data_IF_056140971417
#
_entry.id   IF_056140971417
#
_cell.length_a   1.000
_cell.length_b   1.000
_cell.length_c   1.000
_cell.angle_alpha   90.00
_cell.angle_beta   90.00
_cell.angle_gamma   90.00
#
_symmetry.space_group_name_H-M   'P 1'
#
loop_
_entity.id
_entity.type
_entity.pdbx_description
1 polymer ?
#
# COMPACT_ATOMS: atom_id res chain seq x y z
N UNK A 1 1.45 7.68 -38.64
CA UNK A 1 0.31 6.98 -38.58
C UNK A 1 0.37 7.19 -36.45
N UNK A 2 -0.62 8.12 -36.10
CA UNK A 2 -1.46 8.44 -34.77
C UNK A 2 -2.03 6.83 -34.36
N UNK A 3 -1.35 6.87 -33.16
CA UNK A 3 -2.00 5.89 -32.49
C UNK A 3 -2.87 6.23 -31.38
N UNK A 4 -4.40 6.07 -31.42
CA UNK A 4 -5.39 6.84 -30.51
C UNK A 4 -5.89 6.05 -29.45
N UNK A 5 -5.48 6.13 -27.93
CA UNK A 5 -5.98 5.69 -26.61
C UNK A 5 -7.08 5.61 -26.60
N UNK A 6 -7.67 4.38 -26.51
CA UNK A 6 -9.04 4.63 -26.44
C UNK A 6 -9.42 3.63 -25.21
N UNK A 7 -9.78 4.67 -23.74
CA UNK A 7 -10.60 3.39 -23.20
C UNK A 7 -11.74 3.30 -22.90
N UNK A 8 -12.26 1.87 -22.98
CA UNK A 8 -13.48 0.97 -23.50
C UNK A 8 -14.49 1.02 -21.84
N UNK A 9 -13.64 1.20 -20.76
CA UNK A 9 -14.64 1.08 -19.48
C UNK A 9 -15.25 2.26 -19.18
N UNK A 10 -16.49 1.63 -18.37
CA UNK A 10 -17.69 2.65 -18.02
C UNK A 10 -17.48 2.71 -16.79
N UNK A 11 -17.10 4.14 -16.78
CA UNK A 11 -17.23 4.40 -14.71
C UNK A 11 -18.57 3.89 -14.38
N UNK A 12 -18.32 3.29 -12.88
CA UNK A 12 -19.10 3.26 -12.03
C UNK A 12 -19.30 4.45 -11.17
N UNK A 13 -20.52 4.94 -10.52
CA UNK A 13 -20.52 6.05 -9.60
C UNK A 13 -20.45 4.87 -7.96
N UNK A 14 -19.44 5.56 -7.72
CA UNK A 14 -18.54 4.49 -5.93
C UNK A 14 -19.37 5.05 -5.41
N UNK A 15 -20.02 6.47 -4.92
CA UNK A 15 -20.99 6.89 -4.16
C UNK A 15 -20.53 8.70 -3.50
N UNK A 16 -21.00 9.23 -2.56
CA UNK A 16 -20.51 10.60 -2.13
C UNK A 16 -19.71 9.75 -0.36
N UNK A 17 -19.25 11.02 -0.65
CA UNK A 17 -17.93 11.21 0.75
C UNK A 17 -18.85 11.50 2.07
N UNK A 18 -19.97 12.01 1.30
CA UNK A 18 -20.80 12.02 2.65
C UNK A 18 -20.65 13.20 3.99
N UNK A 19 -19.55 14.16 3.35
CA UNK A 19 -19.05 15.53 4.10
C UNK A 19 -19.29 16.72 3.50
N UNK A 20 -19.93 17.46 4.73
CA UNK A 20 -20.26 18.92 4.11
C UNK A 20 -19.52 19.62 3.30
N UNK A 21 -18.17 19.43 3.09
CA UNK A 21 -17.03 20.27 2.30
C UNK A 21 -16.45 19.17 1.50
N UNK A 22 -15.96 19.91 0.62
CA UNK A 22 -15.38 19.49 -0.51
C UNK A 22 -13.96 18.50 -0.25
N UNK A 23 -13.80 17.22 -0.73
CA UNK A 23 -12.71 16.83 -0.80
C UNK A 23 -10.89 17.33 -1.80
N UNK A 24 -10.36 17.63 -1.14
CA UNK A 24 -9.44 18.53 -2.42
C UNK A 24 -8.17 17.74 -3.03
N UNK A 25 -7.95 16.58 -2.49
CA UNK A 25 -7.10 15.55 -2.46
C UNK A 25 -7.68 14.42 -2.60
N UNK A 26 -6.85 13.38 -3.51
CA UNK A 26 -7.45 11.76 -2.94
C UNK A 26 -6.11 11.43 -3.47
N UNK A 27 -5.48 10.25 -2.74
CA UNK A 27 -4.11 9.47 -3.35
C UNK A 27 -4.40 8.42 -2.24
N UNK A 28 -4.46 7.21 -3.07
CA UNK A 28 -3.73 5.75 -2.84
C UNK A 28 -3.09 5.88 -1.84
N UNK A 29 -2.99 4.73 -0.70
CA UNK A 29 -1.73 4.74 0.42
C UNK A 29 -1.64 3.42 0.22
N UNK A 30 -0.69 2.49 1.22
CA UNK A 30 -0.75 1.16 0.92
C UNK A 30 -1.49 0.01 1.07
N UNK A 31 -1.61 -1.24 0.76
CA UNK A 31 -2.87 -2.48 0.96
C UNK A 31 -4.32 -1.58 0.47
N UNK A 32 -4.24 -1.02 -0.65
CA UNK A 32 -5.38 -0.31 -1.33
C UNK A 32 -5.88 0.55 -0.25
N UNK A 33 -5.59 1.31 0.36
CA UNK A 33 -6.86 2.43 1.24
C UNK A 33 -6.75 3.10 0.17
N UNK A 34 -7.62 4.16 0.16
CA UNK A 34 -7.77 5.13 -0.31
C UNK A 34 -7.83 6.54 0.72
N UNK A 35 -6.65 7.34 0.64
CA UNK A 35 -7.18 8.33 1.41
C UNK A 35 -7.72 9.69 0.73
N UNK A 36 -8.56 10.65 1.14
CA UNK A 36 -8.67 11.79 0.85
C UNK A 36 -8.79 13.44 2.12
N UNK A 37 -8.64 14.16 1.99
CA UNK A 37 -8.09 15.18 2.00
C UNK A 37 -9.22 16.65 2.19
N UNK A 38 -9.66 16.91 3.00
CA UNK A 38 -10.92 17.98 2.95
C UNK A 38 -10.57 19.58 4.32
N UNK A 39 -9.91 20.37 3.72
CA UNK A 39 -9.43 21.52 4.31
C UNK A 39 -8.19 20.75 5.51
N UNK A 40 -8.69 20.68 6.69
CA UNK A 40 -7.33 20.43 7.53
C UNK A 40 -7.61 19.18 8.12
N UNK A 41 -8.46 18.44 7.38
CA UNK A 41 -8.74 17.04 7.63
C UNK A 41 -8.71 15.94 6.90
N UNK A 42 -7.47 14.64 7.54
CA UNK A 42 -7.52 13.57 6.70
C UNK A 42 -8.34 12.52 6.45
N UNK A 43 -9.17 11.86 5.63
CA UNK A 43 -9.95 10.54 5.62
C UNK A 43 -9.45 9.51 5.11
N UNK A 44 -9.79 8.27 5.45
CA UNK A 44 -9.75 7.31 4.85
C UNK A 44 -11.46 7.38 4.17
N UNK A 45 -10.94 6.40 2.64
CA UNK A 45 -12.25 6.09 1.62
C UNK A 45 -12.54 4.90 1.54
N UNK A 46 -14.06 4.32 1.67
CA UNK A 46 -13.99 3.12 1.12
C UNK A 46 -14.34 3.26 -0.29
N UNK A 47 -13.13 2.45 -1.20
CA UNK A 47 -13.56 2.85 -2.57
C UNK A 47 -14.77 2.36 -3.05
N UNK A 48 -15.43 1.12 -2.41
CA UNK A 48 -16.64 0.62 -2.99
C UNK A 48 -18.10 1.56 -2.48
N UNK A 49 -18.07 2.40 -1.43
CA UNK A 49 -19.11 3.13 -1.53
C UNK A 49 -18.86 4.52 -1.35
N UNK A 50 -17.83 5.03 -1.40
CA UNK A 50 -16.98 6.34 -0.95
C UNK A 50 -17.16 7.12 0.38
N UNK A 51 -17.66 6.50 0.92
CA UNK A 51 -17.81 6.13 2.51
C UNK A 51 -16.28 6.72 3.29
N UNK A 52 -16.28 7.51 4.15
CA UNK A 52 -15.45 8.40 4.79
C UNK A 52 -15.42 7.73 6.09
N UNK A 53 -13.86 7.67 6.61
CA UNK A 53 -14.09 7.79 8.04
C UNK A 53 -12.85 8.55 8.77
N UNK A 54 -12.73 9.29 9.48
CA UNK A 54 -11.62 10.60 10.12
C UNK A 54 -10.50 9.65 10.49
N UNK A 55 -9.47 10.37 10.16
CA UNK A 55 -7.96 10.08 10.11
C UNK A 55 -7.28 10.93 11.19
N UNK A 56 -7.26 12.38 11.14
CA UNK A 56 -6.43 12.67 11.71
C UNK A 56 -6.79 14.67 11.09
N UNK A 57 -6.30 15.27 11.92
CA UNK A 57 -6.51 16.74 11.79
C UNK A 57 -4.95 17.36 12.16
N UNK A 58 -4.72 17.73 10.39
CA UNK A 58 -2.92 18.20 9.79
C UNK A 58 -2.90 19.54 10.50
N UNK A 59 -3.68 20.55 10.52
CA UNK A 59 -4.08 21.97 11.17
C UNK A 59 -3.82 22.32 10.32
N UNK A 60 -3.52 24.18 9.72
CA UNK A 60 -3.61 25.29 9.27
C UNK A 60 -2.59 24.75 7.89
N UNK A 61 -1.52 24.29 8.15
CA UNK A 61 -0.23 24.46 7.27
C UNK A 61 -0.30 23.95 5.82
N UNK A 62 -1.84 23.30 5.44
CA UNK A 62 -2.12 22.69 4.11
C UNK A 62 -2.99 23.25 3.26
N UNK A 63 -3.80 24.32 3.59
CA UNK A 63 -5.11 25.01 3.51
C UNK A 63 -6.09 24.33 2.42
N UNK A 64 -6.19 25.24 1.22
CA UNK A 64 -6.69 24.26 0.14
C UNK A 64 -5.53 23.51 -0.50
N UNK A 65 -4.75 22.57 -0.07
CA UNK A 65 -4.18 21.19 -1.01
C UNK A 65 -4.54 21.59 -2.16
N UNK A 66 -4.69 20.80 -3.41
CA UNK A 66 -5.27 20.65 -4.48
C UNK A 66 -4.73 18.96 -4.60
N UNK A 67 -4.39 18.28 -4.12
CA UNK A 67 -3.51 17.49 -4.24
C UNK A 67 -2.80 16.44 -2.97
N UNK A 68 -2.70 15.26 -2.91
CA UNK A 68 -1.88 14.48 -1.91
C UNK A 68 -1.09 13.79 -2.80
N UNK A 69 0.08 13.51 -2.24
CA UNK A 69 0.83 12.52 -2.37
C UNK A 69 0.47 11.16 -2.17
N UNK A 70 1.05 9.70 -2.83
CA UNK A 70 0.52 8.45 -2.09
C UNK A 70 1.00 8.45 -0.64
N UNK A 71 0.23 8.08 0.50
CA UNK A 71 0.64 7.82 2.01
C UNK A 71 1.06 6.46 2.03
N UNK A 72 2.87 6.38 2.53
CA UNK A 72 3.05 5.26 2.83
C UNK A 72 2.79 5.35 4.39
N UNK A 73 1.90 3.70 4.73
CA UNK A 73 1.26 4.22 6.12
C UNK A 73 2.66 3.53 6.83
N UNK A 74 3.05 4.36 8.21
CA UNK A 74 4.32 3.52 9.14
C UNK A 74 3.78 2.16 9.08
N UNK A 75 4.40 1.00 8.94
CA UNK A 75 3.97 0.01 9.34
C UNK A 75 4.13 -0.68 10.46
N UNK A 76 3.07 -1.01 11.34
CA UNK A 76 2.77 -1.42 12.34
C UNK A 76 3.51 -2.64 13.04
N UNK A 77 3.78 -3.67 11.80
CA UNK A 77 4.14 -4.92 12.11
C UNK A 77 5.47 -5.09 11.43
N UNK A 78 6.64 -5.43 11.66
CA UNK A 78 7.85 -5.93 11.44
C UNK A 78 8.07 -6.50 10.14
N UNK A 79 7.30 -7.55 9.96
CA UNK A 79 7.49 -8.12 8.38
C UNK A 79 6.52 -7.20 7.19
N UNK A 80 5.71 -6.15 7.81
CA UNK A 80 4.88 -5.09 6.77
C UNK A 80 6.33 -4.12 6.35
N UNK A 81 7.41 -4.02 7.57
CA UNK A 81 8.96 -3.21 7.40
C UNK A 81 9.54 -3.66 6.37
N UNK A 82 9.57 -5.30 6.50
CA UNK A 82 10.62 -6.14 5.81
C UNK A 82 10.15 -5.91 3.97
N UNK A 83 8.47 -6.50 4.32
CA UNK A 83 8.02 -6.30 2.73
C UNK A 83 8.17 -4.67 2.12
N UNK A 84 8.23 -4.04 2.81
CA UNK A 84 7.79 -2.35 2.38
C UNK A 84 9.19 -2.25 1.66
N UNK A 85 10.42 -2.61 2.50
CA UNK A 85 11.57 -2.36 2.60
C UNK A 85 12.07 -3.16 1.00
N UNK A 86 11.89 -4.50 0.90
CA UNK A 86 12.14 -5.23 -0.11
C UNK A 86 11.90 -4.49 -1.26
N UNK A 87 10.23 -3.82 -1.78
CA UNK A 87 9.69 -3.39 -2.28
C UNK A 87 10.72 -2.46 -2.82
N UNK A 88 11.13 -1.49 -2.29
CA UNK A 88 11.83 0.11 -2.22
C UNK A 88 13.24 -0.45 -3.12
N UNK A 89 13.75 -1.65 -2.54
CA UNK A 89 15.36 -1.71 -2.88
C UNK A 89 15.52 -2.81 -4.23
N UNK A 90 13.99 -3.84 -4.60
CA UNK A 90 14.17 -4.58 -5.67
C UNK A 90 12.83 -4.45 -6.34
N UNK A 91 12.98 -3.30 -6.38
CA UNK A 91 11.53 -2.80 -7.20
C UNK A 91 11.10 -3.67 -8.59
N UNK A 92 11.63 -4.59 -9.59
CA UNK A 92 11.79 -5.38 -10.59
C UNK A 92 11.26 -6.73 -10.26
N UNK A 93 11.27 -7.12 -8.94
CA UNK A 93 10.90 -8.09 -8.25
C UNK A 93 9.52 -8.56 -7.35
N UNK A 94 9.48 -6.82 -6.55
CA UNK A 94 8.19 -6.99 -5.68
C UNK A 94 7.69 -5.59 -5.97
N UNK A 95 6.77 -5.42 -7.31
CA UNK A 95 6.04 -5.14 -8.21
C UNK A 95 4.85 -4.54 -6.85
N UNK A 96 4.62 -3.08 -6.28
CA UNK A 96 3.54 -2.98 -5.17
C UNK A 96 2.31 -2.92 -5.70
N UNK A 97 1.89 -3.04 -6.96
CA UNK A 97 1.00 -2.74 -7.67
C UNK A 97 -0.36 -4.28 -7.16
N UNK A 98 -1.25 -3.61 -5.97
CA UNK A 98 -2.20 -4.69 -5.56
C UNK A 98 -2.06 -5.72 -5.07
N UNK A 99 -0.63 -5.50 -3.94
CA UNK A 99 0.61 -7.01 -3.39
C UNK A 99 -0.36 -6.31 -1.61
N UNK A 100 -1.41 -6.72 -1.31
CA UNK A 100 -1.75 -6.72 0.14
C UNK A 100 -0.87 -7.57 1.08
N UNK A 101 -0.30 -7.41 2.52
CA UNK A 101 -0.30 -8.69 3.00
C UNK A 101 -1.58 -9.15 3.67
N UNK A 102 -1.27 -10.81 3.21
CA UNK A 102 -1.70 -11.63 3.85
C UNK A 102 -1.27 -12.51 4.81
N UNK A 103 -2.39 -13.33 5.89
CA UNK A 103 -2.06 -14.66 6.70
C UNK A 103 -2.87 -15.73 5.83
N UNK A 104 -1.94 -16.57 6.02
CA UNK A 104 -2.48 -18.26 5.24
C UNK A 104 -1.55 -19.24 6.00
N UNK A 105 -2.13 -19.62 7.20
CA UNK A 105 -1.62 -20.49 8.09
C UNK A 105 -0.32 -20.02 9.09
N UNK A 106 0.75 -20.29 8.97
CA UNK A 106 2.07 -19.78 10.06
C UNK A 106 2.69 -18.47 8.90
N UNK A 107 2.39 -18.86 7.47
CA UNK A 107 3.09 -17.80 6.71
C UNK A 107 1.81 -16.13 7.03
N UNK A 108 2.80 -15.55 6.86
CA UNK A 108 2.36 -14.06 6.80
C UNK A 108 3.47 -13.51 5.58
N UNK A 109 2.36 -13.11 4.40
CA UNK A 109 3.24 -12.71 2.94
C UNK A 109 2.62 -12.12 2.68
N UNK A 110 3.04 -11.49 0.88
CA UNK A 110 2.84 -10.58 -0.04
C UNK A 110 3.22 -11.42 -1.39
N UNK A 111 1.57 -11.01 -2.04
CA UNK A 111 1.94 -11.98 -4.11
C UNK A 111 2.28 -10.46 -4.64
N UNK A 112 3.37 -10.81 -5.33
CA UNK A 112 3.32 -9.81 -6.55
C UNK A 112 3.12 -10.61 -7.88
N UNK A 113 1.92 -9.71 -7.83
CA UNK A 113 1.47 -10.55 -9.30
C UNK A 113 2.17 -10.70 -10.75
N UNK A 114 2.90 -9.43 -10.80
CA UNK A 114 3.20 -8.91 -12.17
C UNK A 114 4.84 -9.95 -12.53
N UNK A 115 5.67 -10.12 -10.81
CA UNK A 115 6.37 -11.12 -11.16
C UNK A 115 6.51 -12.20 -10.65
N UNK A 116 5.24 -12.61 -10.33
CA UNK A 116 4.96 -14.38 -9.78
C UNK A 116 5.77 -14.55 -8.24
N UNK A 117 6.64 -13.11 -7.60
CA UNK A 117 7.11 -13.37 -6.62
C UNK A 117 6.18 -13.15 -5.16
N UNK A 118 6.85 -14.29 -4.25
CA UNK A 118 6.05 -14.71 -2.70
C UNK A 118 7.08 -14.18 -1.87
N UNK A 119 6.80 -12.61 -1.17
CA UNK A 119 7.67 -12.56 0.08
C UNK A 119 6.97 -12.74 1.24
N UNK A 120 7.54 -13.97 1.70
CA UNK A 120 7.01 -14.23 3.27
C UNK A 120 7.71 -14.51 4.75
N UNK A 121 7.51 -14.20 5.53
CA UNK A 121 7.66 -14.59 7.06
C UNK A 121 6.72 -15.75 7.09
N UNK A 122 7.73 -16.88 7.96
CA UNK A 122 7.06 -17.97 9.12
C UNK A 122 8.73 -18.56 10.22
N UNK A 123 7.72 -18.65 10.86
CA UNK A 123 8.52 -19.06 12.15
C UNK A 123 9.76 -18.07 12.33
N UNK A 124 9.65 -17.05 12.09
CA UNK A 124 10.73 -15.89 12.21
C UNK A 124 11.70 -15.53 11.29
N UNK A 125 11.23 -16.49 10.29
CA UNK A 125 12.62 -16.47 9.07
C UNK A 125 11.09 -15.76 7.69
N UNK A 126 12.21 -15.22 7.24
CA UNK A 126 12.00 -14.35 5.74
C UNK A 126 12.46 -15.23 4.60
N UNK A 127 11.16 -15.71 4.05
CA UNK A 127 11.29 -16.65 2.66
C UNK A 127 10.87 -15.87 1.39
N UNK A 128 11.23 -16.43 0.89
CA UNK A 128 11.29 -16.25 -0.37
C UNK A 128 11.41 -17.45 -1.68
N UNK A 129 9.97 -17.17 -2.67
CA UNK A 129 9.63 -17.43 -3.70
C UNK A 129 8.98 -17.54 -4.86
N UNK A 130 9.08 -17.93 -5.86
CA UNK A 130 7.83 -17.57 -6.87
C UNK A 130 6.75 -18.75 -6.89
N UNK A 131 5.71 -18.15 -7.49
CA UNK A 131 4.38 -19.52 -7.66
C UNK A 131 5.20 -20.96 -8.01
N UNK A 132 5.02 -21.71 -7.90
CA UNK A 132 4.97 -22.95 -8.55
C UNK A 132 6.90 -23.67 -8.00
N UNK A 133 7.12 -22.29 -7.36
CA UNK A 133 8.71 -22.73 -6.88
C UNK A 133 8.91 -23.51 -5.48
N UNK A 134 10.47 -23.55 -5.29
CA UNK A 134 10.48 -24.24 -3.95
C UNK A 134 10.98 -23.29 -2.97
N UNK A 135 10.37 -22.45 -1.58
CA UNK A 135 11.04 -21.90 -0.40
C UNK A 135 12.46 -21.67 -0.43
N UNK A 136 13.02 -20.24 -0.60
CA UNK A 136 14.17 -20.23 -0.10
C UNK A 136 14.42 -19.53 1.05
N UNK A 137 14.68 -19.50 2.12
CA UNK A 137 15.04 -19.12 3.29
C UNK A 137 16.03 -17.58 3.06
N UNK A 138 16.10 -16.75 3.14
CA UNK A 138 16.87 -15.31 3.58
C UNK A 138 17.19 -15.04 4.63
N UNK A 139 16.56 -15.66 5.91
CA UNK A 139 17.38 -15.30 7.14
C UNK A 139 16.28 -14.83 8.36
N UNK A 140 16.36 -14.94 9.26
CA UNK A 140 15.78 -14.54 10.33
C UNK A 140 15.50 -13.01 10.49
N UNK A 141 13.91 -12.99 10.50
CA UNK A 141 13.38 -11.37 10.58
C UNK A 141 14.06 -10.15 11.66
N UNK A 142 15.12 -10.80 12.17
CA UNK A 142 15.76 -10.21 13.60
C UNK A 142 17.02 -9.35 12.64
N UNK A 143 17.59 -10.51 11.96
CA UNK A 143 18.82 -9.92 11.29
C UNK A 143 18.28 -8.47 10.27
N UNK A 144 17.21 -8.38 9.44
CA UNK A 144 17.15 -7.47 8.88
C UNK A 144 16.53 -6.29 9.75
N UNK A 145 15.76 -6.38 10.41
CA UNK A 145 14.69 -5.34 10.90
C UNK A 145 15.13 -4.03 11.31
N UNK A 146 17.01 -4.02 11.96
CA UNK A 146 17.81 -3.00 12.33
C UNK A 146 17.61 -1.99 11.37
N UNK A 147 18.51 -2.59 10.20
CA UNK A 147 18.44 -2.17 9.16
C UNK A 147 17.19 -1.24 8.17
N UNK A 148 16.18 -2.17 8.41
CA UNK A 148 15.16 -1.70 7.59
C UNK A 148 14.43 -0.67 8.53
N UNK A 149 14.77 -0.37 9.92
CA UNK A 149 14.25 0.77 10.47
C UNK A 149 14.89 1.92 10.11
N UNK A 150 16.55 1.46 10.56
CA UNK A 150 17.41 2.63 10.22
C UNK A 150 17.07 3.28 9.13
N UNK A 151 16.64 2.63 7.70
CA UNK A 151 16.31 3.47 6.56
C UNK A 151 14.54 3.88 6.28
N UNK A 152 14.78 4.19 7.80
CA UNK A 152 12.52 4.60 7.58
C UNK A 152 11.58 3.84 7.66
N UNK A 153 11.74 2.46 7.40
CA UNK A 153 10.29 1.42 7.30
C UNK A 153 10.18 0.81 8.67
#
# INVERSE_FOLDING_TARGET
>A
MKRSISNTQQPSTVGSFGLATAVFGLAPGDSGTLYGAAYTKLFKVEPSTGAVSYVMDFGSGLGQAFGMAPLKATPTRDEDRLFNYAEDKFPGLFVTVFSPSLQSGSYYYRFYRESGAILAVTQGQLVYYVVGGTPVVLGAVSDFLGSVIAAGY
#
